data_IF_421972634368
#
_entry.id   IF_421972634368
#
_cell.length_a   1.000
_cell.length_b   1.000
_cell.length_c   1.000
_cell.angle_alpha   90.00
_cell.angle_beta   90.00
_cell.angle_gamma   90.00
#
_symmetry.space_group_name_H-M   'P 1'
#
loop_
_entity.id
_entity.type
_entity.pdbx_description
1 polymer ?
#
# COMPACT_ATOMS: atom_id res chain seq x y z
N UNK A 1 -29.66 4.92 38.66
CA UNK A 1 -29.42 5.80 37.26
C UNK A 1 -27.93 5.23 36.94
N UNK A 2 -28.01 4.90 35.54
CA UNK A 2 -27.01 4.00 35.01
C UNK A 2 -26.57 4.88 34.06
N UNK A 3 -25.20 5.34 34.44
CA UNK A 3 -24.25 6.03 33.85
C UNK A 3 -23.95 5.56 32.14
N UNK A 4 -24.52 6.50 31.34
CA UNK A 4 -24.16 5.86 30.01
C UNK A 4 -22.65 5.17 29.61
N UNK A 5 -23.24 4.73 29.03
CA UNK A 5 -21.69 4.14 27.80
C UNK A 5 -21.13 4.76 26.92
N UNK A 6 -19.80 5.54 27.28
CA UNK A 6 -18.89 6.74 26.65
C UNK A 6 -18.81 5.19 25.34
N UNK A 7 -19.35 5.90 24.14
CA UNK A 7 -19.08 5.38 22.69
C UNK A 7 -17.47 5.45 22.82
N UNK A 8 -17.04 4.34 21.90
CA UNK A 8 -15.62 4.37 21.34
C UNK A 8 -15.76 5.64 20.64
N UNK A 9 -15.18 6.72 20.36
CA UNK A 9 -14.66 7.88 20.08
C UNK A 9 -13.87 7.28 18.66
N UNK A 10 -14.10 6.87 17.39
CA UNK A 10 -13.21 6.79 16.17
C UNK A 10 -12.49 7.90 15.74
N UNK A 11 -11.22 8.08 16.91
CA UNK A 11 -10.63 9.35 16.91
C UNK A 11 -9.57 9.20 15.19
N UNK A 12 -10.13 9.49 14.48
CA UNK A 12 -9.03 9.48 13.05
C UNK A 12 -8.58 10.83 13.49
N UNK A 13 -6.93 10.76 13.03
CA UNK A 13 -5.81 11.79 13.13
C UNK A 13 -6.53 12.22 11.91
N UNK A 14 -5.98 13.92 11.38
CA UNK A 14 -6.12 14.54 10.58
C UNK A 14 -5.43 14.04 9.46
N UNK A 15 -4.00 13.53 9.66
CA UNK A 15 -3.33 12.64 8.72
C UNK A 15 -3.60 10.70 8.63
N UNK A 16 -4.51 10.50 9.11
CA UNK A 16 -4.85 9.20 8.70
C UNK A 16 -6.50 9.07 7.85
N UNK A 17 -5.88 8.23 6.50
CA UNK A 17 -6.89 7.80 5.88
C UNK A 17 -7.58 6.28 6.02
N UNK A 18 -8.63 6.24 5.79
CA UNK A 18 -9.51 4.87 5.45
C UNK A 18 -9.00 4.06 4.37
N UNK A 19 -8.52 3.40 4.42
CA UNK A 19 -8.31 2.76 2.60
C UNK A 19 -9.11 0.93 2.94
N UNK A 20 -9.41 1.00 1.66
CA UNK A 20 -9.34 -0.66 1.05
C UNK A 20 -8.56 -1.51 0.86
N UNK A 21 -8.49 -2.55 1.60
CA UNK A 21 -6.52 -3.10 1.70
C UNK A 21 -6.90 -4.66 0.66
N UNK A 22 -6.78 -5.37 -0.53
CA UNK A 22 -7.13 -6.52 -1.06
C UNK A 22 -5.50 -7.17 -0.81
N UNK A 23 -5.41 -8.28 -0.44
CA UNK A 23 -4.00 -9.19 -0.19
C UNK A 23 -4.14 -10.27 -1.62
N UNK A 24 -3.79 -10.57 -2.31
CA UNK A 24 -3.74 -11.79 -3.48
C UNK A 24 -2.31 -12.34 -3.78
N UNK A 25 -2.31 -14.12 -2.88
CA UNK A 25 -1.51 -14.64 -2.98
C UNK A 25 -1.56 -16.14 -4.14
N UNK A 26 -0.61 -15.37 -4.85
CA UNK A 26 -0.79 -16.56 -5.79
C UNK A 26 0.71 -17.56 -6.02
N UNK A 27 0.31 -18.86 -6.08
CA UNK A 27 1.57 -20.15 -5.77
C UNK A 27 1.50 -20.84 -6.62
N UNK A 28 2.69 -21.03 -7.16
CA UNK A 28 2.76 -22.07 -8.33
C UNK A 28 3.97 -22.81 -7.75
N UNK A 29 3.99 -24.36 -8.56
CA UNK A 29 4.89 -25.30 -8.44
C UNK A 29 5.39 -25.17 -9.94
N UNK A 30 7.07 -25.64 -9.82
CA UNK A 30 7.51 -26.00 -10.80
C UNK A 30 6.66 -26.84 -11.97
N UNK A 31 5.90 -27.72 -11.24
CA UNK A 31 5.23 -29.16 -12.07
C UNK A 31 3.57 -28.72 -12.10
N UNK A 32 3.28 -27.38 -11.55
CA UNK A 32 1.51 -27.92 -11.23
C UNK A 32 0.84 -26.36 -11.51
N UNK A 33 -0.47 -25.99 -11.11
CA UNK A 33 -1.53 -25.46 -11.42
C UNK A 33 -1.39 -24.15 -10.66
N UNK A 34 -1.78 -23.07 -11.19
CA UNK A 34 -2.04 -21.52 -10.35
C UNK A 34 -2.95 -21.60 -9.23
N UNK A 35 -2.54 -21.63 -7.96
CA UNK A 35 -3.68 -21.39 -6.90
C UNK A 35 -3.74 -19.94 -6.79
N UNK A 36 -5.41 -19.72 -7.05
CA UNK A 36 -5.16 -17.93 -6.71
C UNK A 36 -6.07 -17.66 -5.53
N UNK A 37 -5.65 -17.53 -5.00
CA UNK A 37 -6.51 -16.82 -3.15
C UNK A 37 -7.08 -15.68 -3.69
N UNK A 38 -8.02 -15.10 -3.62
CA UNK A 38 -8.70 -13.87 -3.44
C UNK A 38 -9.67 -13.33 -2.18
N UNK A 39 -9.62 -13.20 -0.97
CA UNK A 39 -9.68 -12.84 -0.08
C UNK A 39 -10.54 -11.48 -0.10
N UNK A 40 -11.82 -11.26 0.40
CA UNK A 40 -12.44 -9.88 0.23
C UNK A 40 -11.35 -8.57 0.96
N UNK A 41 -11.56 -7.48 -0.01
CA UNK A 41 -11.41 -6.19 0.87
C UNK A 41 -11.47 -6.38 2.53
N UNK A 42 -10.36 -5.80 3.07
CA UNK A 42 -10.32 -5.39 4.75
C UNK A 42 -10.33 -3.95 4.69
N UNK A 43 -10.85 -3.19 5.79
CA UNK A 43 -10.68 -1.91 5.57
C UNK A 43 -9.30 -2.09 6.98
N UNK A 44 -8.53 -1.01 6.64
CA UNK A 44 -7.42 -0.42 7.29
C UNK A 44 -7.18 1.00 7.13
N UNK A 45 -6.53 1.64 8.20
CA UNK A 45 -5.97 2.84 8.45
C UNK A 45 -4.27 3.10 7.88
N UNK A 46 -4.48 4.10 7.44
CA UNK A 46 -3.12 4.78 6.76
C UNK A 46 -2.67 5.70 7.19
N UNK A 47 -1.31 5.80 7.43
CA UNK A 47 -0.77 7.43 8.12
C UNK A 47 -0.11 7.86 7.54
N UNK A 48 -0.10 9.03 6.94
CA UNK A 48 0.51 10.03 5.69
C UNK A 48 1.47 10.95 6.68
N UNK A 49 2.58 10.87 6.20
CA UNK A 49 3.67 11.58 7.42
C UNK A 49 4.60 12.49 6.69
N UNK A 50 4.80 13.98 6.94
CA UNK A 50 6.00 14.23 6.43
C UNK A 50 7.10 14.32 7.49
N UNK A 51 7.77 13.57 6.31
CA UNK A 51 9.33 13.53 7.59
C UNK A 51 10.04 15.01 7.63
N UNK A 52 11.04 15.60 8.38
CA UNK A 52 11.89 16.47 8.19
C UNK A 52 12.62 16.39 7.27
N UNK A 53 12.88 15.55 6.32
CA UNK A 53 13.71 15.65 5.47
C UNK A 53 13.00 16.27 4.30
N UNK A 54 11.81 16.26 4.58
CA UNK A 54 10.36 17.11 3.50
C UNK A 54 10.01 15.64 2.73
N UNK A 55 10.10 14.73 2.91
CA UNK A 55 9.32 13.69 2.20
C UNK A 55 7.98 13.17 3.08
N UNK A 56 7.16 12.70 2.37
CA UNK A 56 5.66 12.02 2.91
C UNK A 56 6.25 10.59 2.83
N UNK A 57 5.92 10.01 4.00
CA UNK A 57 5.54 8.34 4.34
C UNK A 57 4.63 8.20 4.50
N UNK A 58 3.81 6.57 3.95
CA UNK A 58 2.41 6.59 4.39
C UNK A 58 2.82 4.56 4.66
N UNK A 59 2.47 5.08 5.96
CA UNK A 59 2.51 3.70 6.88
C UNK A 59 1.04 3.49 6.94
N UNK A 60 1.36 1.52 7.12
CA UNK A 60 0.06 0.48 7.83
C UNK A 60 0.88 0.02 8.80
N UNK A 61 -0.45 0.47 10.01
CA UNK A 61 -0.05 0.40 11.58
C UNK A 61 1.85 0.67 11.63
N UNK A 62 2.93 -0.21 11.91
CA UNK A 62 3.97 0.13 12.29
C UNK A 62 5.12 -0.50 10.69
N UNK A 63 4.20 -0.50 9.64
CA UNK A 63 4.88 -0.88 8.41
C UNK A 63 4.97 0.13 7.21
N UNK A 64 6.46 1.10 7.13
CA UNK A 64 5.86 1.94 5.96
C UNK A 64 5.88 1.12 4.53
N UNK A 65 5.23 1.81 3.61
CA UNK A 65 4.74 1.23 2.98
C UNK A 65 4.95 1.79 1.86
N UNK A 66 5.08 3.17 1.40
CA UNK A 66 5.32 4.63 0.40
C UNK A 66 6.41 5.50 1.05
N UNK A 67 6.91 6.03 0.13
CA UNK A 67 7.46 6.97 0.24
C UNK A 67 7.34 7.89 -1.25
N UNK A 68 7.17 9.47 -1.16
CA UNK A 68 7.00 10.03 -1.64
C UNK A 68 8.11 11.40 -1.60
N UNK A 69 9.45 11.40 -2.30
CA UNK A 69 10.45 12.11 -2.34
C UNK A 69 9.89 13.63 -2.52
N UNK A 70 10.39 14.89 -1.64
CA UNK A 70 10.00 16.04 -1.68
C UNK A 70 9.93 17.02 -2.85
N UNK A 71 10.93 16.35 -3.33
CA UNK A 71 10.72 16.79 -4.96
C UNK A 71 9.35 16.62 -6.16
N UNK A 72 9.06 15.24 -5.22
CA UNK A 72 8.03 14.69 -6.60
C UNK A 72 6.84 14.74 -5.81
N UNK A 73 6.64 15.59 -4.32
CA UNK A 73 5.40 16.01 -3.88
C UNK A 73 4.40 16.69 -4.98
N UNK A 74 4.89 17.73 -6.08
CA UNK A 74 3.80 18.29 -6.26
C UNK A 74 3.25 17.26 -7.47
N UNK A 75 4.51 16.67 -7.89
CA UNK A 75 3.41 16.09 -9.39
C UNK A 75 2.68 14.86 -8.46
N UNK A 76 2.76 13.99 -7.50
CA UNK A 76 2.09 13.51 -6.69
C UNK A 76 0.22 14.17 -6.43
N UNK A 77 0.79 15.43 -6.06
CA UNK A 77 -0.75 15.96 -6.06
C UNK A 77 -1.39 16.65 -7.17
N UNK A 78 -0.62 16.72 -8.05
CA UNK A 78 -1.25 16.49 -9.43
C UNK A 78 -2.02 15.24 -10.38
N UNK A 79 -1.29 14.27 -9.86
CA UNK A 79 -1.53 12.83 -9.99
C UNK A 79 -2.69 12.35 -9.70
N UNK A 80 -3.01 12.86 -8.32
CA UNK A 80 -4.23 12.81 -7.29
C UNK A 80 -5.38 13.44 -8.03
N UNK A 81 -5.20 14.52 -8.41
CA UNK A 81 -6.26 15.68 -8.75
C UNK A 81 -6.78 15.73 -9.99
N UNK A 82 -6.26 15.40 -10.81
CA UNK A 82 -6.27 15.90 -12.25
C UNK A 82 -6.48 14.21 -12.94
N UNK A 83 -6.18 13.04 -12.01
CA UNK A 83 -6.07 11.94 -12.85
C UNK A 83 -5.01 11.71 -13.39
N UNK A 84 -3.97 10.65 -13.37
CA UNK A 84 -2.86 9.65 -13.54
C UNK A 84 -2.15 8.68 -13.29
N UNK A 85 -1.12 7.88 -13.92
CA UNK A 85 -0.08 7.32 -13.33
C UNK A 85 1.36 7.98 -12.55
N UNK A 86 1.16 7.62 -11.59
CA UNK A 86 2.73 8.19 -10.73
C UNK A 86 3.29 6.98 -10.31
N UNK A 87 4.25 7.26 -10.18
CA UNK A 87 5.06 6.11 -9.53
C UNK A 87 5.89 7.07 -7.81
N UNK A 88 5.48 6.12 -6.85
CA UNK A 88 6.30 6.57 -5.54
C UNK A 88 7.02 5.57 -5.12
N UNK A 89 8.13 5.70 -3.96
CA UNK A 89 9.02 4.40 -3.88
C UNK A 89 8.94 3.75 -3.09
N UNK A 90 8.35 2.13 -2.81
CA UNK A 90 8.06 0.92 -2.08
C UNK A 90 9.65 1.11 -1.16
N UNK A 91 9.04 1.32 0.10
CA UNK A 91 9.40 1.13 0.88
C UNK A 91 9.78 0.06 1.58
N UNK A 92 9.00 -1.14 1.28
CA UNK A 92 9.04 -2.51 1.65
C UNK A 92 10.37 -3.28 1.25
N UNK A 93 10.67 -2.90 0.39
CA UNK A 93 11.79 -3.51 -0.64
C UNK A 93 13.18 -3.45 0.61
N UNK A 94 13.36 -4.42 1.41
CA UNK A 94 14.53 -4.36 1.95
C UNK A 94 14.73 -6.56 3.15
N UNK A 95 13.00 -7.05 2.75
CA UNK A 95 13.54 -8.19 3.73
C UNK A 95 13.99 -9.60 3.54
N UNK A 96 14.35 -9.76 1.85
CA UNK A 96 14.88 -10.74 1.11
C UNK A 96 15.67 -10.71 0.26
N UNK A 97 16.60 -10.03 0.30
CA UNK A 97 17.31 -9.49 -1.32
C UNK A 97 18.09 -10.51 -1.80
N UNK A 98 17.74 -12.34 -1.38
CA UNK A 98 18.59 -13.06 -1.87
C UNK A 98 18.31 -14.00 -3.47
N UNK A 99 17.16 -13.26 -4.38
CA UNK A 99 17.03 -14.19 -5.23
C UNK A 99 15.51 -13.38 -5.91
N UNK A 100 15.76 -11.48 -6.13
CA UNK A 100 15.02 -10.88 -6.72
C UNK A 100 15.57 -10.20 -7.83
N UNK A 101 15.16 -10.60 -8.72
CA UNK A 101 15.67 -9.98 -10.06
C UNK A 101 15.05 -9.09 -10.96
N UNK A 102 13.66 -9.02 -10.19
CA UNK A 102 12.77 -8.06 -10.82
C UNK A 102 11.54 -7.00 -9.88
N UNK A 103 12.21 -5.95 -9.45
CA UNK A 103 11.69 -4.82 -8.70
C UNK A 103 11.68 -3.59 -9.59
N UNK A 104 10.56 -2.95 -10.08
CA UNK A 104 10.35 -1.79 -10.03
C UNK A 104 10.55 -1.32 -8.85
N UNK A 105 11.20 -0.42 -7.99
CA UNK A 105 11.45 0.41 -6.89
C UNK A 105 9.94 1.21 -6.57
N UNK A 106 9.36 1.10 -7.45
CA UNK A 106 7.87 2.29 -7.50
C UNK A 106 6.51 1.45 -7.68
N UNK A 107 5.59 1.77 -6.64
CA UNK A 107 4.46 1.56 -6.22
C UNK A 107 3.48 2.41 -7.59
N UNK A 108 2.83 2.12 -7.92
CA UNK A 108 1.88 2.94 -9.10
C UNK A 108 0.69 2.99 -8.36
N UNK A 109 0.51 4.19 -8.14
CA UNK A 109 -0.62 5.00 -7.75
C UNK A 109 -1.19 4.96 -9.37
N UNK A 110 -2.88 4.88 -9.25
CA UNK A 110 -3.72 5.24 -10.33
C UNK A 110 -4.87 5.97 -9.43
N UNK A 111 -5.06 7.38 -10.13
CA UNK A 111 -6.61 7.88 -9.62
C UNK A 111 -8.07 6.99 -10.73
N UNK A 112 -9.01 6.38 -10.41
CA UNK A 112 -9.98 6.66 -10.64
C UNK A 112 -11.15 6.76 -10.25
N UNK A 113 -12.60 7.35 -10.90
CA UNK A 113 -13.29 7.06 -10.36
C UNK A 113 -13.85 7.76 -9.18
N UNK A 114 -12.63 9.03 -8.45
CA UNK A 114 -12.83 9.35 -7.02
C UNK A 114 -11.54 8.56 -6.08
N UNK A 115 -11.35 7.48 -6.63
CA UNK A 115 -10.25 6.66 -5.67
C UNK A 115 -9.41 6.56 -6.22
N UNK A 116 -8.07 6.48 -5.42
CA UNK A 116 -6.52 6.62 -5.64
C UNK A 116 -6.17 4.89 -5.24
N UNK A 117 -5.76 4.22 -6.15
CA UNK A 117 -5.40 3.20 -5.98
C UNK A 117 -3.43 2.87 -5.45
N UNK A 118 -3.16 2.70 -4.38
CA UNK A 118 -1.50 2.52 -4.42
C UNK A 118 -1.52 0.66 -4.90
N UNK A 119 -0.90 0.61 -5.51
CA UNK A 119 -0.24 -1.26 -5.71
C UNK A 119 1.28 -1.45 -5.82
N UNK A 120 1.73 -2.10 -4.36
CA UNK A 120 2.91 -2.20 -4.37
C UNK A 120 3.86 -3.25 -5.18
N UNK A 121 5.24 -3.29 -5.26
CA UNK A 121 5.54 -4.49 -5.53
C UNK A 121 5.34 -5.63 -5.30
N UNK A 122 5.42 -6.72 -6.05
CA UNK A 122 4.93 -8.33 -5.43
C UNK A 122 5.84 -8.86 -4.85
N UNK A 123 5.71 -9.35 -3.59
CA UNK A 123 6.84 -9.97 -2.76
C UNK A 123 6.71 -11.45 -2.95
N UNK A 124 8.29 -11.92 -3.56
CA UNK A 124 8.13 -12.83 -4.28
C UNK A 124 9.18 -14.10 -2.86
N UNK A 125 8.02 -15.02 -2.02
CA UNK A 125 9.21 -16.11 -1.86
C UNK A 125 9.34 -17.25 -2.38
N UNK A 126 10.64 -17.78 -1.94
CA UNK A 126 11.08 -18.89 -2.67
C UNK A 126 11.04 -20.26 -1.65
N UNK A 127 10.48 -21.19 -1.69
CA UNK A 127 10.38 -22.61 -0.66
C UNK A 127 11.05 -23.43 -1.62
N UNK A 128 11.86 -24.64 -1.40
CA UNK A 128 12.01 -25.64 -1.59
C UNK A 128 11.62 -26.90 -0.61
N UNK A 129 10.45 -27.62 -1.29
CA UNK A 129 10.04 -28.95 -0.45
C UNK A 129 10.33 -29.91 -1.10
N UNK A 130 11.29 -31.13 -0.69
CA UNK A 130 11.41 -32.47 -1.79
C UNK A 130 11.73 -32.39 -2.82
N UNK A 131 12.88 -31.46 -3.16
CA UNK A 131 13.04 -31.01 -4.74
C UNK A 131 11.73 -30.02 -5.96
N UNK A 132 10.94 -30.01 -5.05
CA UNK A 132 9.93 -29.02 -5.88
C UNK A 132 9.86 -27.58 -5.31
N UNK A 133 10.04 -26.78 -6.31
CA UNK A 133 11.00 -25.18 -6.20
C UNK A 133 9.36 -24.72 -5.85
N UNK A 134 8.79 -24.32 -5.26
CA UNK A 134 7.31 -23.61 -4.72
C UNK A 134 7.95 -21.80 -5.21
N UNK A 135 6.81 -21.38 -5.83
CA UNK A 135 7.67 -19.68 -5.82
C UNK A 135 5.36 -19.09 -5.28
N UNK A 136 6.05 -18.23 -4.20
CA UNK A 136 4.70 -17.62 -3.63
C UNK A 136 4.78 -16.21 -4.05
N UNK A 137 3.70 -15.93 -4.71
CA UNK A 137 3.71 -14.44 -5.03
C UNK A 137 2.39 -13.77 -4.16
N UNK A 138 2.96 -12.54 -3.31
CA UNK A 138 1.98 -11.47 -2.37
C UNK A 138 2.28 -10.65 -2.80
N UNK A 139 1.22 -10.13 -3.43
CA UNK A 139 0.25 -8.90 -3.95
C UNK A 139 -0.47 -7.65 -2.87
N UNK A 140 -0.74 -6.58 -2.81
CA UNK A 140 -1.44 -5.70 -1.70
C UNK A 140 -1.33 -4.59 -2.85
N UNK A 141 -2.65 -4.55 -2.51
CA UNK A 141 -3.36 -2.97 -3.28
C UNK A 141 -4.00 -2.43 -2.24
N UNK A 142 -3.84 -1.31 -1.90
CA UNK A 142 -4.86 -0.24 -1.37
C UNK A 142 -5.47 0.54 -2.26
N UNK A 143 -6.39 1.29 -1.22
CA UNK A 143 -7.70 2.04 -2.07
C UNK A 143 -8.14 2.80 -1.57
N UNK A 144 -8.00 4.04 -1.35
CA UNK A 144 -8.75 5.48 -1.10
C UNK A 144 -9.19 6.44 -1.53
N UNK A 145 -9.92 7.02 -0.82
CA UNK A 145 -10.61 8.24 -1.17
C UNK A 145 -9.92 9.46 -2.09
N UNK A 146 -9.84 9.91 -3.15
CA UNK A 146 -8.89 10.59 -3.42
C UNK A 146 -9.10 12.40 -2.80
N UNK A 147 -10.23 12.39 -2.44
CA UNK A 147 -10.52 13.77 -1.96
C UNK A 147 -9.86 14.02 -0.49
N UNK A 148 -9.86 12.91 0.72
CA UNK A 148 -9.60 12.18 1.61
C UNK A 148 -7.67 12.52 1.49
N UNK A 149 -7.42 12.33 0.47
CA UNK A 149 -5.63 11.71 0.05
C UNK A 149 -5.33 13.03 -0.03
N UNK A 150 -5.55 13.94 -0.77
CA UNK A 150 -5.54 14.93 -1.56
C UNK A 150 -5.70 16.22 -0.30
N UNK A 151 -6.70 16.54 0.57
CA UNK A 151 -6.91 16.82 1.38
C UNK A 151 -5.63 16.49 2.30
N UNK A 152 -5.50 15.52 2.98
CA UNK A 152 -4.61 15.61 4.11
C UNK A 152 -2.96 15.97 3.10
N UNK A 153 -2.62 15.69 1.70
CA UNK A 153 -1.33 16.38 1.27
C UNK A 153 -1.75 17.21 1.07
N UNK A 154 -2.20 17.68 0.93
CA UNK A 154 -2.46 19.52 1.27
C UNK A 154 -2.02 20.36 2.77
N UNK A 155 -2.39 19.51 3.11
CA UNK A 155 -2.32 19.90 5.02
C UNK A 155 -0.96 19.45 5.73
N UNK A 156 0.29 18.86 4.28
CA UNK A 156 1.17 18.61 5.11
C UNK A 156 2.39 19.57 4.34
#
# INVERSE_FOLDING_TARGET
MQTKKGGLTNIQFPNEIKAFKRTTTTTKDSNATTNIDNPPHITTILKIEKQNNGNIIITEANTKIAEIQKDKIYSFKEAIEYGGIFSVKDTRTNQNKQNSHDFNDSILVSSYRNYVRFSPSVITNISTDNNTTIYTHLKETYTMKEDDLLRIANSL
#
